data_IF_359959651898
#
_entry.id   IF_359959651898
#
_cell.length_a   1.000
_cell.length_b   1.000
_cell.length_c   1.000
_cell.angle_alpha   90.00
_cell.angle_beta   90.00
_cell.angle_gamma   90.00
#
_symmetry.space_group_name_H-M   'P 1'
#
loop_
_entity.id
_entity.type
_entity.pdbx_description
1 polymer ?
#
# COMPACT_ATOMS: atom_id res chain seq x y z
N UNK A 1 -22.38 -3.84 -1.46
CA UNK A 1 -21.92 -2.61 -1.72
C UNK A 1 -23.46 -1.83 -2.02
N UNK A 2 -23.73 -0.37 -1.32
CA UNK A 2 -24.99 0.14 -1.35
C UNK A 2 -24.39 0.61 -3.12
N UNK A 3 -25.32 1.35 -3.71
CA UNK A 3 -24.92 1.79 -5.55
C UNK A 3 -24.27 3.08 -5.30
N UNK A 4 -24.58 4.00 -3.67
CA UNK A 4 -24.21 5.16 -3.55
C UNK A 4 -22.69 4.94 -3.69
N UNK A 5 -21.83 4.06 -3.57
CA UNK A 5 -20.23 3.51 -4.07
C UNK A 5 -19.24 4.04 -4.90
N UNK A 6 -20.01 3.05 -6.65
CA UNK A 6 -20.22 3.01 -7.99
C UNK A 6 -20.25 4.70 -8.11
N UNK A 7 -21.36 5.56 -7.87
CA UNK A 7 -21.51 6.66 -8.43
C UNK A 7 -20.76 7.52 -7.70
N UNK A 8 -19.86 7.33 -6.72
CA UNK A 8 -18.90 8.56 -6.26
C UNK A 8 -17.87 8.98 -7.42
N UNK A 9 -17.27 7.50 -7.18
CA UNK A 9 -15.98 6.70 -8.65
C UNK A 9 -17.01 7.88 -10.36
N UNK A 10 -18.04 7.89 -10.80
CA UNK A 10 -18.44 7.57 -11.75
C UNK A 10 -18.98 9.05 -11.92
N UNK A 11 -18.43 10.29 -11.16
CA UNK A 11 -18.77 11.86 -11.05
C UNK A 11 -18.05 11.86 -12.61
N UNK A 12 -17.92 11.77 -12.97
CA UNK A 12 -17.35 11.89 -14.74
C UNK A 12 -18.50 11.42 -15.92
N UNK A 13 -19.29 10.25 -15.75
CA UNK A 13 -20.22 9.19 -16.53
C UNK A 13 -21.43 10.09 -16.44
N UNK A 14 -22.39 11.14 -17.37
CA UNK A 14 -23.52 11.34 -17.21
C UNK A 14 -24.05 10.41 -17.69
N UNK A 15 -25.10 9.49 -16.99
CA UNK A 15 -26.32 8.53 -17.33
C UNK A 15 -26.42 8.65 -19.13
N UNK A 16 -26.71 10.05 -19.19
CA UNK A 16 -27.30 10.68 -20.22
C UNK A 16 -26.35 10.48 -21.45
N UNK A 17 -24.93 10.89 -21.18
CA UNK A 17 -24.10 10.64 -22.15
C UNK A 17 -23.83 8.76 -22.54
N UNK A 18 -23.53 8.55 -21.47
CA UNK A 18 -23.57 7.05 -21.87
C UNK A 18 -24.63 6.37 -22.94
N UNK A 19 -25.99 6.92 -22.69
CA UNK A 19 -26.81 6.22 -23.67
C UNK A 19 -26.35 7.46 -25.13
N UNK A 20 -26.13 8.42 -25.31
CA UNK A 20 -25.99 9.17 -26.26
C UNK A 20 -24.80 8.52 -27.18
N UNK A 21 -23.57 8.19 -26.48
CA UNK A 21 -22.53 7.47 -26.77
C UNK A 21 -22.61 6.24 -27.27
N UNK A 22 -23.73 5.57 -26.63
CA UNK A 22 -24.05 4.15 -27.20
C UNK A 22 -25.21 4.12 -28.75
N UNK A 23 -25.89 5.33 -28.69
CA UNK A 23 -26.56 5.31 -29.90
C UNK A 23 -26.31 6.17 -31.46
N UNK A 24 -24.75 7.10 -31.02
CA UNK A 24 -23.96 7.66 -32.24
C UNK A 24 -22.20 7.64 -31.81
N UNK A 25 -22.21 6.74 -32.87
CA UNK A 25 -21.02 5.71 -32.57
C UNK A 25 -19.38 6.92 -32.71
N UNK A 26 -19.68 8.12 -33.55
CA UNK A 26 -18.56 8.94 -33.95
C UNK A 26 -18.39 10.07 -33.52
N UNK A 27 -18.82 10.76 -32.78
CA UNK A 27 -18.81 11.92 -32.80
C UNK A 27 -18.51 12.51 -31.38
N UNK A 28 -17.35 13.11 -30.90
CA UNK A 28 -16.87 13.60 -29.66
C UNK A 28 -16.39 12.72 -28.76
N UNK A 29 -15.73 12.04 -29.17
CA UNK A 29 -14.53 11.48 -27.51
C UNK A 29 -13.76 13.01 -27.36
N UNK A 30 -14.35 13.73 -26.58
CA UNK A 30 -13.29 14.62 -25.54
C UNK A 30 -12.75 13.59 -24.89
N UNK A 31 -11.43 13.73 -24.80
CA UNK A 31 -10.44 12.63 -24.08
C UNK A 31 -10.84 12.93 -22.74
N UNK A 32 -11.39 11.60 -21.87
CA UNK A 32 -11.95 12.16 -20.58
C UNK A 32 -10.31 11.87 -19.59
N UNK A 33 -9.67 13.01 -19.35
CA UNK A 33 -8.25 13.14 -18.29
C UNK A 33 -9.09 12.44 -17.04
N UNK A 34 -8.83 10.99 -17.04
CA UNK A 34 -8.86 10.24 -16.06
C UNK A 34 -8.32 8.88 -16.18
N UNK A 35 -7.66 8.54 -17.19
CA UNK A 35 -6.96 7.32 -17.24
C UNK A 35 -5.57 7.36 -17.53
N UNK A 36 -4.76 7.03 -17.02
CA UNK A 36 -3.29 6.98 -17.61
C UNK A 36 -2.98 5.53 -18.86
N UNK A 37 -3.05 5.99 -20.06
CA UNK A 37 -3.37 5.81 -21.09
C UNK A 37 -2.54 4.90 -21.13
N UNK A 38 -1.00 5.29 -20.43
CA UNK A 38 0.60 4.07 -20.54
C UNK A 38 0.76 4.36 -19.11
N UNK A 39 2.05 3.58 -19.16
CA UNK A 39 3.12 3.85 -18.13
C UNK A 39 3.85 2.55 -17.87
N UNK A 40 5.10 2.79 -17.51
CA UNK A 40 6.72 2.03 -17.63
C UNK A 40 6.82 1.03 -16.33
N UNK A 41 6.60 -0.36 -17.11
CA UNK A 41 6.76 -1.39 -16.14
C UNK A 41 8.32 -2.27 -16.34
N UNK A 42 9.09 -2.79 -15.28
CA UNK A 42 10.53 -3.49 -15.14
C UNK A 42 10.16 -4.23 -15.48
N UNK A 43 11.23 -4.53 -16.79
CA UNK A 43 10.84 -6.29 -17.27
C UNK A 43 10.87 -7.41 -16.45
N UNK A 44 11.18 -7.25 -15.14
CA UNK A 44 11.01 -8.77 -14.56
C UNK A 44 10.01 -8.30 -13.62
N UNK A 45 9.28 -7.13 -13.15
CA UNK A 45 8.72 -6.83 -12.36
C UNK A 45 9.17 -5.17 -11.40
N UNK A 46 8.04 -4.89 -10.93
CA UNK A 46 8.65 -3.94 -9.69
C UNK A 46 10.02 -3.98 -9.12
N UNK A 47 10.03 -4.98 -8.57
CA UNK A 47 11.43 -5.56 -7.42
C UNK A 47 12.70 -5.30 -8.80
N UNK A 48 12.93 -6.02 -9.41
CA UNK A 48 13.95 -5.55 -10.73
C UNK A 48 14.52 -3.77 -10.21
N UNK A 49 13.76 -2.92 -10.11
CA UNK A 49 14.09 -1.68 -9.95
C UNK A 49 14.83 -1.81 -8.69
N UNK A 50 14.28 -1.83 -7.33
CA UNK A 50 15.12 -2.56 -6.05
C UNK A 50 16.49 -2.92 -6.45
N UNK A 51 16.25 -3.83 -6.69
CA UNK A 51 17.86 -5.04 -7.00
C UNK A 51 18.42 -3.63 -7.33
N UNK A 52 18.63 -3.45 -8.61
CA UNK A 52 19.08 -2.29 -9.08
C UNK A 52 19.74 -1.13 -8.05
N UNK A 53 18.12 -0.78 -7.51
CA UNK A 53 18.75 0.42 -6.94
C UNK A 53 19.59 -0.03 -5.51
N UNK A 54 19.65 -1.41 -5.35
CA UNK A 54 20.57 -2.24 -3.92
C UNK A 54 21.87 -1.88 -4.74
N UNK A 55 22.31 -2.45 -5.24
CA UNK A 55 23.68 -2.71 -6.39
C UNK A 55 24.39 -0.89 -6.58
N UNK A 56 23.48 -0.34 -7.14
CA UNK A 56 23.58 1.07 -6.99
C UNK A 56 24.11 2.12 -5.76
N UNK A 57 23.91 1.53 -4.80
CA UNK A 57 23.83 2.48 -3.18
C UNK A 57 24.93 1.51 -2.84
N UNK A 58 25.19 0.18 -2.61
CA UNK A 58 26.33 -0.42 -2.74
C UNK A 58 27.69 0.03 -3.01
N UNK A 59 27.47 -0.11 -4.26
CA UNK A 59 28.78 0.30 -5.05
C UNK A 59 28.70 2.01 -4.78
N UNK A 60 28.68 2.79 -4.53
CA UNK A 60 28.69 4.46 -4.14
C UNK A 60 28.91 4.19 -2.36
N UNK A 61 29.29 3.36 -2.01
CA UNK A 61 29.61 3.16 -0.12
C UNK A 61 28.83 3.22 0.74
N UNK A 62 27.36 2.59 0.40
CA UNK A 62 26.30 2.28 1.33
C UNK A 62 26.57 0.96 1.84
N UNK A 63 26.02 0.94 3.23
CA UNK A 63 26.39 -0.70 3.72
C UNK A 63 24.68 -1.08 4.01
N UNK A 64 24.45 -2.32 3.11
CA UNK A 64 23.19 -2.72 3.10
C UNK A 64 23.22 -4.07 4.03
N UNK A 65 21.83 -3.95 5.41
CA UNK A 65 22.44 -5.39 6.48
C UNK A 65 20.47 -5.87 5.70
N UNK A 66 20.69 -7.23 4.74
CA UNK A 66 19.38 -7.65 4.85
C UNK A 66 19.57 -9.13 6.18
N UNK A 67 18.28 -9.76 6.14
CA UNK A 67 18.14 -10.27 7.50
C UNK A 67 18.60 -9.79 8.72
N UNK A 68 18.05 -8.67 9.07
CA UNK A 68 18.78 -7.91 10.24
C UNK A 68 17.52 -7.06 10.79
N UNK A 69 17.06 -7.79 11.60
CA UNK A 69 15.26 -6.87 12.40
C UNK A 69 16.05 -5.93 13.21
N UNK A 70 15.28 -4.62 12.98
CA UNK A 70 15.69 -3.33 14.08
C UNK A 70 14.57 -3.73 15.26
N UNK A 71 14.92 -3.98 16.29
CA UNK A 71 14.44 -3.91 17.63
C UNK A 71 14.17 -3.04 18.47
N UNK A 72 15.33 -2.04 18.53
CA UNK A 72 15.35 -0.88 19.63
C UNK A 72 15.85 0.38 18.78
N UNK A 73 15.23 2.05 19.39
CA UNK A 73 16.02 3.09 18.73
C UNK A 73 16.31 3.81 20.47
N UNK A 74 17.34 3.64 20.53
CA UNK A 74 18.19 4.11 21.84
C UNK A 74 17.73 6.20 21.85
N UNK A 75 17.16 6.68 22.29
CA UNK A 75 16.91 7.92 22.92
C UNK A 75 17.51 8.78 24.45
N UNK A 76 17.82 9.91 23.95
CA UNK A 76 18.02 10.82 24.94
C UNK A 76 17.89 12.14 24.73
N UNK A 77 17.71 13.11 25.66
CA UNK A 77 18.02 13.83 25.52
C UNK A 77 17.00 15.02 24.20
N UNK A 78 16.36 14.65 23.88
CA UNK A 78 14.72 15.17 22.71
C UNK A 78 15.91 14.37 21.68
N UNK A 79 16.72 13.39 21.05
CA UNK A 79 17.36 12.39 20.29
C UNK A 79 17.38 11.11 20.44
N UNK A 80 17.29 10.93 19.31
CA UNK A 80 18.39 9.12 19.26
C UNK A 80 19.28 9.07 19.06
N UNK A 81 20.20 8.53 19.81
CA UNK A 81 21.95 8.49 19.44
C UNK A 81 22.16 6.96 19.17
N UNK A 82 21.24 5.81 19.02
CA UNK A 82 21.86 3.77 18.51
C UNK A 82 20.81 3.76 17.87
N UNK A 83 20.81 2.65 17.39
CA UNK A 83 20.15 1.82 16.53
C UNK A 83 20.15 0.32 17.41
N UNK A 84 19.56 -0.47 18.10
CA UNK A 84 19.62 -1.50 18.09
C UNK A 84 18.96 -2.75 16.64
N UNK A 85 19.88 -3.73 16.53
CA UNK A 85 19.63 -4.54 14.87
C UNK A 85 19.87 -5.83 16.20
N UNK A 86 19.25 -7.46 14.90
CA UNK A 86 19.22 -8.35 15.56
C UNK A 86 19.34 -8.73 13.44
N UNK A 87 20.64 -9.68 13.63
CA UNK A 87 20.54 -10.43 12.51
C UNK A 87 19.79 -11.84 12.57
N UNK A 88 19.65 -12.87 11.82
CA UNK A 88 18.87 -13.58 11.16
C UNK A 88 19.68 -15.17 12.45
N UNK A 89 20.65 -15.02 12.89
CA UNK A 89 21.56 -15.94 13.69
C UNK A 89 21.39 -15.59 15.31
N UNK A 90 20.71 -14.32 15.25
CA UNK A 90 20.34 -14.28 17.03
C UNK A 90 21.58 -12.69 17.09
N UNK A 91 22.66 -12.33 16.29
CA UNK A 91 23.59 -11.53 17.13
C UNK A 91 22.96 -10.07 17.02
N UNK A 92 23.22 -9.55 17.86
CA UNK A 92 22.65 -8.09 18.57
C UNK A 92 23.86 -7.12 17.97
N UNK A 93 23.08 -6.02 17.13
CA UNK A 93 24.78 -4.95 16.79
C UNK A 93 23.86 -3.59 17.25
N UNK A 94 24.77 -3.05 17.71
CA UNK A 94 24.24 -1.52 18.18
C UNK A 94 25.13 -0.21 17.18
N UNK A 95 23.83 0.40 16.46
CA UNK A 95 24.84 1.08 15.36
C UNK A 95 24.42 2.94 15.81
N UNK A 96 25.47 3.38 16.59
CA UNK A 96 25.51 5.27 16.46
C UNK A 96 24.68 5.52 15.71
N UNK A 97 23.92 6.49 16.11
CA UNK A 97 23.17 7.34 14.76
C UNK A 97 23.30 8.78 14.70
N UNK A 98 23.47 9.60 13.50
CA UNK A 98 23.09 11.16 13.57
C UNK A 98 21.87 11.26 13.61
N UNK A 99 21.02 10.83 12.99
CA UNK A 99 20.00 10.28 12.22
C UNK A 99 19.22 9.29 11.88
N UNK A 100 17.92 9.15 12.06
CA UNK A 100 17.22 7.40 11.66
C UNK A 100 16.07 8.00 10.82
N UNK A 101 16.13 7.70 9.61
CA UNK A 101 15.06 7.40 8.66
C UNK A 101 14.52 5.99 8.65
N UNK A 102 13.01 6.22 9.27
CA UNK A 102 12.47 4.80 9.31
C UNK A 102 11.19 4.70 8.40
N UNK A 103 11.07 3.77 7.47
CA UNK A 103 9.68 3.35 6.46
C UNK A 103 9.22 2.32 7.38
N UNK A 104 9.37 1.67 8.32
CA UNK A 104 8.59 0.95 9.11
C UNK A 104 7.47 1.33 9.73
N UNK A 105 6.22 0.52 9.84
CA UNK A 105 5.28 1.06 10.60
C UNK A 105 5.25 1.59 11.47
N UNK A 106 4.68 2.91 11.67
CA UNK A 106 4.93 3.93 13.30
C UNK A 106 4.59 3.57 14.04
N UNK A 107 3.60 2.65 14.30
CA UNK A 107 3.16 1.84 15.42
C UNK A 107 4.61 1.12 15.92
N UNK A 108 4.99 -0.17 15.08
CA UNK A 108 6.29 -0.35 15.65
C UNK A 108 7.65 0.29 15.48
N UNK A 109 7.79 1.70 14.93
CA UNK A 109 9.14 2.83 14.99
C UNK A 109 8.75 3.08 16.89
N UNK A 110 7.42 3.16 17.34
CA UNK A 110 6.96 3.92 18.47
C UNK A 110 7.36 2.96 19.88
N UNK A 111 7.04 1.65 19.55
CA UNK A 111 7.14 0.26 19.81
C UNK A 111 8.87 -0.15 20.54
N UNK A 112 9.43 0.59 19.24
CA UNK A 112 10.87 0.03 19.24
C UNK A 112 11.60 1.00 20.13
N UNK A 113 10.89 2.40 20.34
CA UNK A 113 12.00 3.22 20.79
C UNK A 113 12.05 3.08 22.66
N UNK A 114 13.43 3.63 22.94
CA UNK A 114 13.97 3.10 24.40
C UNK A 114 14.93 4.44 24.79
N UNK A 115 14.27 5.14 25.99
CA UNK A 115 13.04 4.43 26.82
C UNK A 115 11.53 4.35 25.90
N UNK A 116 10.72 3.29 26.70
CA UNK A 116 9.66 3.34 25.92
C UNK A 116 8.82 4.76 26.04
N UNK A 117 8.26 5.46 25.01
CA UNK A 117 6.90 5.93 24.87
C UNK A 117 6.09 6.28 26.12
N UNK A 118 5.53 7.08 26.38
CA UNK A 118 5.00 6.90 27.48
C UNK A 118 3.03 6.39 27.31
N UNK A 119 2.29 5.66 27.96
CA UNK A 119 1.36 5.02 27.40
C UNK A 119 0.64 5.00 26.82
N UNK A 120 0.18 6.88 26.58
CA UNK A 120 -1.00 7.61 25.65
C UNK A 120 -0.55 7.13 24.61
N UNK A 121 1.15 6.99 23.94
CA UNK A 121 1.47 7.16 22.85
C UNK A 121 1.67 5.77 22.00
N UNK A 122 1.92 5.07 23.57
CA UNK A 122 1.76 3.64 22.89
C UNK A 122 0.02 2.90 22.70
N UNK A 123 -0.41 3.62 23.02
CA UNK A 123 -1.56 3.30 23.04
C UNK A 123 -2.57 3.50 22.01
N UNK A 124 -2.17 5.19 21.63
CA UNK A 124 -2.36 5.75 19.95
C UNK A 124 -1.92 4.72 18.73
N UNK A 125 -0.54 4.18 19.15
CA UNK A 125 0.38 3.77 18.22
C UNK A 125 -0.12 2.38 18.10
N UNK A 126 -0.78 1.41 19.26
CA UNK A 126 -1.52 0.47 18.99
C UNK A 126 -2.99 0.19 18.49
N UNK A 127 -3.52 1.53 18.66
CA UNK A 127 -5.19 1.54 18.30
C UNK A 127 -4.97 1.54 16.34
N UNK A 128 -3.70 2.24 16.06
CA UNK A 128 -3.82 2.05 14.34
C UNK A 128 -4.18 0.59 13.78
N UNK A 129 -4.73 0.76 12.82
CA UNK A 129 -4.90 -0.57 12.11
C UNK A 129 -4.24 -0.66 10.96
N UNK A 130 -3.98 -1.87 9.95
CA UNK A 130 -3.83 -2.22 8.99
C UNK A 130 -4.25 -3.56 8.19
N UNK A 131 -4.69 -2.91 6.68
CA UNK A 131 -5.01 -4.44 6.10
C UNK A 131 -4.15 -5.20 5.59
N UNK A 132 -3.93 -6.13 6.01
CA UNK A 132 -3.22 -7.71 5.45
C UNK A 132 -3.45 -7.61 4.03
N UNK A 133 -2.55 -8.45 3.42
CA UNK A 133 -2.99 -8.33 1.90
C UNK A 133 -2.29 -10.35 1.45
N UNK A 134 -2.96 -11.00 0.46
CA UNK A 134 -2.72 -11.70 -0.09
C UNK A 134 -2.80 -11.87 -1.51
N UNK A 135 -2.23 -12.49 -2.11
CA UNK A 135 -2.31 -13.24 -3.82
C UNK A 135 -1.82 -14.80 -4.05
N UNK A 136 -2.90 -15.03 -4.66
CA UNK A 136 -2.35 -16.61 -5.16
C UNK A 136 -2.44 -16.47 -6.31
N UNK A 137 -1.36 -16.55 -6.87
CA UNK A 137 -0.96 -16.81 -8.50
C UNK A 137 -0.92 -18.46 -8.76
N UNK A 138 -2.09 -18.48 -10.09
CA UNK A 138 -1.84 -19.17 -10.48
C UNK A 138 -1.61 -19.20 -12.30
N UNK A 139 -0.86 -20.64 -12.63
CA UNK A 139 -0.62 -20.49 -13.65
C UNK A 139 -0.80 -21.17 -14.61
N UNK A 140 -1.25 -21.49 -15.71
CA UNK A 140 -2.12 -21.59 -17.09
C UNK A 140 -1.58 -21.57 -18.08
N UNK A 141 -2.23 -22.16 -19.16
CA UNK A 141 -1.93 -22.31 -20.44
C UNK A 141 -2.39 -20.64 -21.36
N UNK A 142 -1.54 -19.95 -21.74
CA UNK A 142 -1.36 -18.90 -21.91
C UNK A 142 -3.03 -18.92 -23.18
N UNK A 143 -2.77 -19.69 -23.96
CA UNK A 143 -4.40 -20.11 -24.61
C UNK A 143 -5.53 -19.85 -24.12
N UNK A 144 -5.52 -19.51 -22.70
CA UNK A 144 -6.41 -20.15 -21.79
C UNK A 144 -7.11 -18.21 -21.08
N UNK A 145 -6.17 -17.52 -21.58
CA UNK A 145 -6.12 -16.03 -21.23
C UNK A 145 -6.60 -14.83 -22.86
N UNK A 146 -7.89 -14.61 -23.02
CA UNK A 146 -8.22 -14.01 -23.95
C UNK A 146 -8.27 -12.29 -23.74
N UNK A 147 -7.80 -11.99 -22.76
CA UNK A 147 -8.07 -10.51 -22.43
C UNK A 147 -6.47 -10.14 -22.20
N UNK A 148 -6.14 -8.58 -22.94
CA UNK A 148 -4.74 -8.14 -22.33
C UNK A 148 -4.97 -7.16 -21.21
N UNK A 149 -5.63 -6.91 -20.52
CA UNK A 149 -5.70 -5.26 -19.37
C UNK A 149 -5.08 -6.13 -18.12
N UNK A 150 -4.16 -5.29 -17.92
CA UNK A 150 -3.06 -5.69 -16.44
C UNK A 150 -3.74 -6.25 -15.37
N UNK A 151 -4.69 -5.23 -15.25
CA UNK A 151 -5.49 -6.12 -14.19
C UNK A 151 -7.25 -5.91 -14.60
N UNK A 152 -8.28 -6.93 -13.65
CA UNK A 152 -9.87 -6.68 -13.71
C UNK A 152 -9.66 -6.36 -12.45
N UNK A 153 -11.05 -5.50 -12.11
CA UNK A 153 -11.78 -5.02 -10.68
C UNK A 153 -13.07 -6.34 -10.55
N UNK A 154 -13.24 -7.17 -9.44
CA UNK A 154 -14.06 -8.41 -9.42
C UNK A 154 -15.00 -7.73 -8.11
N UNK A 155 -16.19 -7.61 -8.75
CA UNK A 155 -17.69 -7.05 -7.92
C UNK A 155 -18.53 -8.04 -7.80
N UNK A 156 -18.32 -9.37 -8.00
CA UNK A 156 -18.91 -10.80 -7.99
C UNK A 156 -19.28 -10.78 -6.59
N UNK A 157 -19.99 -10.99 -5.91
CA UNK A 157 -20.64 -11.71 -4.71
C UNK A 157 -20.15 -12.77 -4.44
N UNK A 158 -20.12 -13.51 -5.25
CA UNK A 158 -19.96 -15.15 -4.95
C UNK A 158 -18.38 -15.49 -5.10
N UNK A 159 -17.62 -14.48 -4.87
CA UNK A 159 -16.46 -14.87 -5.00
C UNK A 159 -15.49 -13.61 -3.45
N UNK A 160 -14.42 -14.19 -3.21
CA UNK A 160 -13.55 -13.12 -2.34
C UNK A 160 -12.73 -12.73 -3.09
N UNK A 161 -12.01 -12.56 -4.04
CA UNK A 161 -10.60 -12.04 -4.71
C UNK A 161 -11.60 -10.83 -5.29
N UNK A 162 -10.72 -9.68 -4.76
CA UNK A 162 -11.27 -8.44 -5.21
C UNK A 162 -10.52 -7.93 -6.78
N UNK A 163 -9.77 -8.47 -6.69
CA UNK A 163 -8.81 -7.66 -8.16
C UNK A 163 -7.91 -9.17 -8.69
N UNK A 164 -8.17 -8.98 -10.30
CA UNK A 164 -7.40 -10.08 -10.51
C UNK A 164 -6.14 -9.56 -11.28
N UNK A 165 -4.88 -9.85 -10.74
CA UNK A 165 -3.77 -9.50 -12.31
C UNK A 165 -3.16 -10.32 -13.05
N UNK A 166 -2.83 -9.74 -14.19
CA UNK A 166 -2.53 -10.46 -15.39
C UNK A 166 -1.21 -10.65 -15.86
N UNK A 167 -0.25 -11.20 -15.18
CA UNK A 167 1.36 -10.86 -15.43
C UNK A 167 1.93 -10.85 -16.68
N UNK A 168 1.34 -12.17 -17.30
CA UNK A 168 1.48 -11.93 -18.97
C UNK A 168 1.31 -10.63 -19.29
N UNK A 169 0.43 -9.78 -19.47
CA UNK A 169 -0.12 -8.34 -19.90
C UNK A 169 0.94 -7.45 -18.85
N UNK A 170 1.25 -7.55 -17.58
CA UNK A 170 2.17 -6.71 -17.36
C UNK A 170 4.00 -6.90 -17.64
N UNK A 171 4.35 -7.98 -18.18
CA UNK A 171 5.41 -8.07 -19.29
C UNK A 171 4.98 -9.58 -19.50
N UNK A 172 5.84 -9.97 -20.91
CA UNK A 172 5.80 -11.43 -21.51
C UNK A 172 7.25 -11.69 -20.59
N UNK A 173 8.54 -11.32 -19.89
CA UNK A 173 9.50 -11.99 -19.07
C UNK A 173 8.80 -11.81 -17.82
N UNK A 174 7.98 -12.22 -17.23
CA UNK A 174 7.48 -12.38 -16.12
C UNK A 174 6.36 -14.16 -15.98
N UNK A 175 6.31 -14.15 -17.14
CA UNK A 175 5.91 -15.70 -17.29
C UNK A 175 6.79 -16.64 -18.04
N UNK A 176 6.25 -17.69 -18.62
CA UNK A 176 7.17 -18.61 -19.72
C UNK A 176 6.73 -18.75 -20.74
N UNK A 177 6.80 -19.20 -22.15
CA UNK A 177 6.46 -19.06 -23.13
C UNK A 177 5.22 -20.47 -23.04
N UNK A 178 4.25 -20.33 -23.73
CA UNK A 178 2.93 -21.35 -24.00
C UNK A 178 2.13 -20.57 -22.56
N UNK A 179 2.57 -20.26 -21.55
CA UNK A 179 2.40 -20.19 -20.15
C UNK A 179 1.53 -18.71 -19.67
N UNK A 180 0.45 -18.27 -19.22
CA UNK A 180 0.11 -16.83 -18.35
C UNK A 180 -0.56 -17.65 -16.96
N UNK A 181 0.12 -16.14 -15.76
CA UNK A 181 -0.04 -16.67 -14.82
C UNK A 181 -1.41 -15.09 -14.23
N UNK A 182 -2.29 -15.66 -13.65
CA UNK A 182 -3.24 -14.64 -13.34
C UNK A 182 -3.32 -15.02 -11.53
N UNK A 183 -2.74 -13.41 -10.70
CA UNK A 183 -2.92 -13.07 -9.42
C UNK A 183 -4.10 -12.63 -9.03
N UNK A 184 -4.85 -13.78 -8.16
CA UNK A 184 -5.91 -13.54 -7.21
C UNK A 184 -5.62 -12.67 -5.82
N UNK A 185 -6.14 -11.37 -5.75
CA UNK A 185 -5.60 -10.85 -4.54
C UNK A 185 -7.04 -10.52 -4.21
N UNK A 186 -6.84 -10.91 -2.71
CA UNK A 186 -7.74 -10.69 -1.47
C UNK A 186 -6.96 -9.74 0.03
N UNK A 187 -7.93 -9.04 0.37
CA UNK A 187 -7.63 -8.29 1.81
C UNK A 187 -7.73 -9.12 2.97
N UNK A 188 -6.98 -9.65 3.74
CA UNK A 188 -7.07 -10.42 4.72
C UNK A 188 -7.01 -9.70 6.16
N UNK A 189 -6.71 -10.01 7.14
CA UNK A 189 -6.01 -9.99 8.52
C UNK A 189 -5.27 -10.65 9.21
N UNK A 190 -4.28 -10.47 9.58
CA UNK A 190 -3.07 -10.87 10.52
C UNK A 190 -3.87 -12.04 11.71
N UNK A 191 -3.89 -12.92 11.78
CA UNK A 191 -4.92 -13.93 12.30
C UNK A 191 -5.84 -14.54 12.33
N UNK A 192 -6.40 -14.52 11.02
CA UNK A 192 -7.86 -14.79 10.55
C UNK A 192 -7.69 -16.09 9.99
N UNK A 193 -8.30 -16.84 9.50
CA UNK A 193 -8.49 -17.84 9.26
C UNK A 193 -7.86 -18.36 7.71
N UNK A 194 -8.28 -17.48 6.92
CA UNK A 194 -7.49 -17.20 5.77
C UNK A 194 -5.90 -16.66 5.42
N UNK A 195 -5.41 -15.77 6.69
CA UNK A 195 -4.13 -15.40 6.86
C UNK A 195 -3.64 -16.85 7.62
N UNK A 196 -3.35 -17.46 8.21
CA UNK A 196 -3.92 -18.50 9.01
C UNK A 196 -3.27 -20.10 8.02
N UNK A 197 -4.25 -20.01 6.90
CA UNK A 197 -4.75 -21.13 6.19
C UNK A 197 -3.26 -21.59 5.38
N UNK A 198 -3.26 -22.86 5.19
CA UNK A 198 -2.19 -23.31 4.61
C UNK A 198 -2.51 -23.01 2.57
N UNK A 199 -1.48 -22.78 2.21
CA UNK A 199 -1.21 -22.19 0.75
C UNK A 199 -2.00 -23.38 -0.57
N UNK A 200 -2.46 -24.88 -0.24
CA UNK A 200 -2.87 -25.31 -1.10
C UNK A 200 -4.19 -25.22 -0.78
N UNK A 201 -4.67 -24.82 0.64
CA UNK A 201 -6.35 -24.75 0.76
C UNK A 201 -6.61 -23.18 -0.23
N UNK A 202 -5.71 -22.07 0.24
CA UNK A 202 -6.02 -20.78 -0.49
C UNK A 202 -5.88 -20.83 -2.29
N UNK A 203 -4.90 -21.70 -2.65
CA UNK A 203 -4.96 -22.47 -4.10
C UNK A 203 -6.33 -22.93 -4.41
N UNK A 204 -6.36 -23.88 -3.75
CA UNK A 204 -8.09 -24.77 -4.31
C UNK A 204 -8.76 -23.71 -4.49
N UNK A 205 -9.07 -22.62 -3.11
CA UNK A 205 -9.93 -21.96 -3.21
C UNK A 205 -9.83 -20.75 -4.68
N UNK A 206 -8.96 -20.21 -4.89
CA UNK A 206 -8.49 -19.73 -5.94
C UNK A 206 -8.91 -19.85 -7.10
N UNK A 207 -8.45 -21.64 -7.46
CA UNK A 207 -8.90 -21.83 -8.68
C UNK A 207 -10.30 -22.30 -8.69
N UNK A 208 -11.47 -22.63 -7.88
CA UNK A 208 -12.62 -22.58 -7.66
C UNK A 208 -13.32 -21.66 -7.98
N UNK A 209 -12.68 -20.23 -7.67
CA UNK A 209 -12.75 -18.94 -7.71
C UNK A 209 -12.61 -18.46 -9.21
N UNK A 210 -12.02 -18.46 -10.18
CA UNK A 210 -11.69 -18.52 -11.16
C UNK A 210 -12.72 -19.13 -12.18
N UNK A 211 -12.81 -20.70 -11.66
CA UNK A 211 -14.12 -21.13 -12.50
C UNK A 211 -15.36 -20.64 -12.36
N UNK A 212 -15.78 -20.27 -11.18
CA UNK A 212 -16.94 -19.00 -10.79
C UNK A 212 -17.08 -17.96 -12.01
N UNK A 213 -15.98 -17.35 -12.09
CA UNK A 213 -16.20 -16.12 -12.99
C UNK A 213 -15.70 -16.72 -14.14
N UNK A 214 -15.60 -18.04 -14.05
CA UNK A 214 -15.81 -18.38 -15.81
C UNK A 214 -14.54 -18.15 -16.88
N UNK A 215 -13.71 -18.02 -15.95
CA UNK A 215 -11.95 -17.75 -16.46
C UNK A 215 -11.38 -18.99 -17.17
N UNK A 216 -10.96 -20.14 -16.43
CA UNK A 216 -10.78 -21.46 -16.52
C UNK A 216 -10.66 -22.16 -15.71
N UNK A 217 -10.72 -23.30 -16.23
CA UNK A 217 -11.22 -24.58 -15.26
C UNK A 217 -10.58 -24.63 -14.72
N UNK A 218 -11.09 -25.59 -13.14
CA UNK A 218 -10.03 -25.75 -11.86
C UNK A 218 -8.61 -26.99 -12.39
N UNK A 219 -9.14 -27.54 -12.98
CA UNK A 219 -8.60 -28.67 -13.80
C UNK A 219 -7.31 -28.34 -14.71
N UNK A 220 -7.60 -26.86 -15.65
CA UNK A 220 -6.31 -26.88 -16.77
C UNK A 220 -5.30 -25.59 -15.59
N UNK A 221 -5.24 -25.52 -14.25
CA UNK A 221 -4.48 -24.70 -13.41
C UNK A 221 -3.61 -25.50 -13.51
N UNK A 222 -2.07 -25.03 -13.37
CA UNK A 222 -0.77 -26.22 -13.53
C UNK A 222 -0.10 -25.80 -12.18
N UNK A 223 0.13 -25.19 -11.34
CA UNK A 223 0.92 -24.53 -10.36
C UNK A 223 -0.46 -23.59 -9.84
N UNK A 224 0.24 -23.22 -8.62
CA UNK A 224 -0.01 -22.20 -7.56
C UNK A 224 1.06 -21.53 -6.60
N UNK A 225 1.18 -20.61 -6.69
CA UNK A 225 1.88 -19.46 -5.74
C UNK A 225 1.39 -18.74 -4.80
N UNK A 226 1.32 -18.66 -3.13
CA UNK A 226 0.96 -17.60 -2.21
C UNK A 226 1.73 -16.87 -1.65
N UNK A 227 1.38 -15.94 -1.69
CA UNK A 227 2.36 -14.46 -0.89
C UNK A 227 1.58 -13.76 0.02
N UNK A 228 2.23 -13.62 1.33
CA UNK A 228 1.39 -12.85 1.85
C UNK A 228 1.90 -11.74 2.19
N UNK A 229 1.14 -10.57 2.36
CA UNK A 229 1.91 -9.23 2.74
C UNK A 229 1.42 -8.38 4.07
N UNK A 230 1.84 -8.81 5.42
CA UNK A 230 1.10 -8.39 6.24
C UNK A 230 1.53 -6.44 6.10
N UNK A 231 0.93 -5.73 6.94
CA UNK A 231 0.37 -4.38 7.18
C UNK A 231 0.52 -3.39 5.55
N UNK A 232 -0.52 -4.09 4.19
CA UNK A 232 -0.91 -3.93 3.38
C UNK A 232 -1.33 -2.56 2.97
N UNK A 233 -1.89 -2.22 3.87
CA UNK A 233 -2.79 -1.05 3.49
C UNK A 233 -3.00 -0.24 5.07
N UNK A 234 -2.84 0.93 5.30
CA UNK A 234 -2.83 1.88 6.44
C UNK A 234 -4.30 2.04 6.23
N UNK A 235 -5.17 1.98 6.92
CA UNK A 235 -6.88 1.97 7.66
C UNK A 235 -6.90 3.02 8.29
N UNK A 236 -7.72 4.02 7.34
CA UNK A 236 -8.31 5.48 8.02
C UNK A 236 -9.95 5.32 8.36
N UNK A 237 -9.62 5.34 9.87
CA UNK A 237 -11.56 5.09 10.48
C UNK A 237 -11.27 6.59 11.27
N UNK A 238 -12.20 6.77 11.96
CA UNK A 238 -12.60 8.20 13.17
C UNK A 238 -11.49 8.49 13.90
N UNK A 239 -10.80 7.31 14.55
CA UNK A 239 -10.05 7.57 15.36
C UNK A 239 -8.10 7.81 15.12
N UNK A 240 -7.90 7.46 13.72
CA UNK A 240 -6.53 7.07 13.01
C UNK A 240 -6.05 8.47 13.03
N UNK A 241 -6.54 9.53 12.59
CA UNK A 241 -5.30 10.63 12.53
C UNK A 241 -5.31 11.48 14.10
N UNK A 242 -5.85 11.14 15.20
CA UNK A 242 -5.80 11.99 16.09
C UNK A 242 -4.61 11.34 16.83
N UNK A 243 -4.80 9.89 16.18
CA UNK A 243 -3.74 8.80 16.97
C UNK A 243 -2.28 9.10 16.25
N UNK A 244 -1.90 9.35 14.90
CA UNK A 244 -1.33 9.72 14.39
C UNK A 244 -0.42 10.77 14.84
N UNK A 245 -1.24 12.08 15.31
CA UNK A 245 -1.03 13.48 15.61
C UNK A 245 -0.17 13.31 17.20
N UNK A 246 -0.73 12.31 17.70
CA UNK A 246 -0.03 11.73 19.40
C UNK A 246 1.17 11.65 18.52
N UNK A 247 1.50 10.76 17.58
CA UNK A 247 2.89 9.78 17.55
C UNK A 247 3.53 10.72 16.79
N UNK A 248 3.30 11.96 16.24
CA UNK A 248 4.08 12.53 15.31
C UNK A 248 4.56 13.93 16.32
N UNK A 249 3.77 14.20 17.14
CA UNK A 249 4.08 15.27 18.29
C UNK A 249 5.08 14.92 19.02
N UNK A 250 4.94 13.20 19.55
CA UNK A 250 6.14 12.86 20.46
C UNK A 250 7.22 12.59 19.82
N UNK A 251 7.12 12.53 18.56
CA UNK A 251 8.61 12.38 18.00
C UNK A 251 9.12 13.42 17.61
N UNK A 252 8.24 15.01 17.27
CA UNK A 252 8.88 15.92 17.09
C UNK A 252 9.43 16.75 18.81
N UNK A 253 9.24 16.33 19.89
CA UNK A 253 9.17 16.75 21.19
C UNK A 253 10.40 15.25 21.79
N UNK A 254 10.64 14.22 21.03
CA UNK A 254 11.50 13.28 22.03
C UNK A 254 12.79 12.76 21.32
N UNK A 255 12.48 12.87 19.70
CA UNK A 255 13.07 12.27 19.32
C UNK A 255 13.45 12.47 17.63
N UNK A 256 13.81 13.95 17.64
CA UNK A 256 13.69 15.27 16.26
C UNK A 256 14.78 14.61 15.61
N UNK A 257 15.58 14.03 15.66
CA UNK A 257 16.67 13.09 14.08
C UNK A 257 16.12 11.82 14.02
N UNK A 258 14.50 11.54 14.08
CA UNK A 258 14.00 10.09 13.58
C UNK A 258 12.85 11.01 12.63
N UNK A 259 12.92 10.16 11.49
CA UNK A 259 12.27 10.67 10.48
C UNK A 259 11.29 9.90 10.03
N UNK A 260 9.70 9.65 10.36
CA UNK A 260 9.10 8.69 9.60
C UNK A 260 8.93 8.86 8.64
N UNK A 261 9.10 8.10 7.15
CA UNK A 261 8.63 8.08 5.95
C UNK A 261 8.07 7.21 5.07
N UNK A 262 7.33 7.28 3.91
CA UNK A 262 7.03 6.33 3.01
C UNK A 262 5.12 6.12 3.64
N UNK A 263 4.83 4.92 2.71
CA UNK A 263 3.50 4.20 3.23
C UNK A 263 2.95 4.13 5.05
N UNK A 264 4.02 3.04 5.33
CA UNK A 264 3.68 2.45 6.82
C UNK A 264 4.43 3.60 7.82
N UNK A 265 5.46 3.69 7.15
CA UNK A 265 6.21 4.74 8.21
C UNK A 265 5.48 6.39 8.29
N UNK A 266 4.45 6.83 7.89
CA UNK A 266 3.84 7.80 7.95
C UNK A 266 2.42 7.73 7.90
N UNK A 267 1.64 6.54 7.49
CA UNK A 267 0.53 5.79 8.14
C UNK A 267 -0.64 6.28 6.87
N UNK A 268 0.43 6.62 5.88
CA UNK A 268 -0.42 6.69 4.82
C UNK A 268 -0.65 5.97 3.43
N UNK A 269 -1.94 5.98 2.84
CA UNK A 269 -1.99 5.18 1.62
C UNK A 269 -1.38 5.97 0.52
N UNK A 270 -0.13 5.61 0.35
CA UNK A 270 0.71 6.48 -0.65
C UNK A 270 1.73 5.23 -2.06
N UNK A 271 1.54 5.41 -3.19
CA UNK A 271 1.83 5.20 -3.91
C UNK A 271 3.69 4.69 -4.01
N UNK A 272 4.08 4.02 -4.98
CA UNK A 272 5.98 4.24 -4.72
C UNK A 272 6.97 5.21 -4.81
N UNK A 273 6.37 6.67 -5.81
CA UNK A 273 6.32 8.09 -6.20
C UNK A 273 6.52 8.65 -5.37
N UNK A 274 5.12 8.98 -4.04
CA UNK A 274 4.85 9.38 -3.03
C UNK A 274 5.61 9.10 -1.89
N UNK A 275 6.05 7.61 -1.60
CA UNK A 275 6.82 7.26 -0.61
C UNK A 275 8.33 7.73 -1.20
N UNK A 276 8.80 7.33 -2.34
CA UNK A 276 10.15 7.85 -2.22
C UNK A 276 10.93 9.05 -1.89
N UNK A 277 9.67 10.09 -2.53
CA UNK A 277 9.12 11.58 -2.40
C UNK A 277 9.40 11.67 -0.87
N UNK A 278 8.89 11.35 0.00
CA UNK A 278 9.11 11.49 1.55
C UNK A 278 10.42 11.42 2.13
N UNK A 279 10.62 9.78 1.84
CA UNK A 279 12.54 10.17 1.97
C UNK A 279 13.20 10.82 1.03
N UNK A 280 13.23 11.48 0.05
CA UNK A 280 14.27 12.33 -0.52
C UNK A 280 13.88 13.93 -0.19
N UNK A 281 13.06 14.23 0.25
CA UNK A 281 12.83 15.15 0.78
C UNK A 281 12.94 15.89 2.81
N UNK A 282 13.22 14.01 2.87
CA UNK A 282 13.85 14.13 4.34
C UNK A 282 15.61 14.23 4.29
N UNK A 283 15.95 13.69 3.05
CA UNK A 283 17.78 13.81 3.05
C UNK A 283 17.87 15.18 2.83
N UNK A 284 17.00 15.82 1.43
CA UNK A 284 17.23 17.42 1.65
C UNK A 284 17.25 18.10 2.46
N UNK A 285 16.44 17.89 3.64
CA UNK A 285 16.23 18.68 4.61
C UNK A 285 17.27 18.18 5.68
N UNK A 286 17.89 17.21 5.51
CA UNK A 286 19.41 16.25 6.62
C UNK A 286 20.25 17.13 6.32
N UNK A 287 20.82 17.33 4.79
CA UNK A 287 21.89 17.69 3.92
C UNK A 287 21.87 18.77 4.02
N UNK A 288 20.71 19.80 3.78
CA UNK A 288 20.91 21.15 3.38
C UNK A 288 20.79 22.01 3.96
N UNK A 289 19.86 21.45 5.26
CA UNK A 289 19.30 22.07 6.23
C UNK A 289 18.07 23.44 5.71
N UNK A 290 17.43 22.64 4.21
CA UNK A 290 16.05 23.03 4.38
C UNK A 290 14.63 22.42 5.14
N UNK A 291 13.43 22.95 4.93
CA UNK A 291 12.54 23.05 6.10
C UNK A 291 10.96 22.41 5.40
N UNK A 292 11.02 21.37 4.12
CA UNK A 292 9.89 20.90 3.81
C UNK A 292 9.07 20.24 4.95
N UNK A 293 8.11 20.56 4.96
CA UNK A 293 7.01 19.37 5.42
C UNK A 293 6.92 18.30 4.59
N UNK A 294 7.58 17.06 4.75
CA UNK A 294 7.12 15.86 4.36
C UNK A 294 5.96 15.25 4.64
N UNK A 295 5.05 16.10 5.61
CA UNK A 295 3.50 15.51 6.09
C UNK A 295 2.34 16.20 4.91
N UNK A 296 3.02 17.30 4.40
CA UNK A 296 1.84 17.78 3.09
C UNK A 296 2.45 17.10 1.93
N UNK A 297 3.37 16.44 1.71
CA UNK A 297 3.59 15.21 0.42
C UNK A 297 2.33 14.89 0.24
N UNK A 298 1.10 15.18 -0.69
CA UNK A 298 0.04 14.84 -1.00
C UNK A 298 -0.04 13.27 -1.69
N UNK A 299 -0.80 12.83 -1.67
CA UNK A 299 -1.64 11.34 -2.46
C UNK A 299 -2.29 11.56 -3.21
N UNK A 300 -2.59 13.53 -3.58
CA UNK A 300 -3.72 13.63 -4.30
C UNK A 300 -2.97 14.71 -5.62
N UNK A 301 -1.77 15.23 -5.75
CA UNK A 301 -1.88 16.15 -6.55
C UNK A 301 -1.10 15.32 -7.55
N UNK A 302 -1.02 14.49 -8.00
CA UNK A 302 -0.78 13.82 -9.25
C UNK A 302 -2.25 13.20 -9.88
N UNK A 303 -3.53 13.72 -9.35
CA UNK A 303 -4.18 13.52 -10.36
C UNK A 303 -4.95 14.51 -11.21
N UNK A 304 -4.62 15.79 -10.49
CA UNK A 304 -4.89 16.50 -11.35
C UNK A 304 -3.66 17.94 -11.78
N UNK A 305 -3.33 17.47 -12.58
CA UNK A 305 -1.89 18.36 -13.23
C UNK A 305 -2.88 19.89 -13.65
N UNK A 306 -3.28 20.54 -13.01
CA UNK A 306 -3.45 21.72 -13.14
C UNK A 306 -3.35 22.74 -12.63
N UNK A 307 -1.79 22.99 -12.53
CA UNK A 307 -1.83 24.78 -11.56
C UNK A 307 -3.21 25.15 -10.85
N UNK A 308 -3.91 25.09 -9.97
CA UNK A 308 -4.74 25.75 -9.26
C UNK A 308 -4.64 27.44 -8.98
N UNK A 309 -4.86 28.27 -9.93
CA UNK A 309 -4.49 29.23 -10.14
C UNK A 309 -5.25 30.18 -8.99
N UNK A 310 -5.88 29.58 -7.84
CA UNK A 310 -6.25 30.07 -6.66
C UNK A 310 -5.84 29.32 -5.25
N UNK A 311 -5.39 30.69 -4.07
CA UNK A 311 -4.93 29.51 -2.79
C UNK A 311 -6.45 29.06 -2.35
N UNK A 312 -6.43 28.13 -2.22
CA UNK A 312 -7.77 27.58 -1.37
C UNK A 312 -6.69 27.97 0.45
N UNK A 313 -7.63 28.68 0.89
CA UNK A 313 -7.41 29.54 2.56
C UNK A 313 -7.98 28.45 3.33
N UNK A 314 -6.95 27.98 4.17
CA UNK A 314 -7.35 26.92 5.06
C UNK A 314 -6.88 27.45 6.00
N UNK A 315 -7.84 26.69 7.47
CA UNK A 315 -7.98 27.45 8.64
C UNK A 315 -6.66 27.17 9.37
N UNK A 316 -6.33 27.96 10.48
CA UNK A 316 -5.01 27.39 11.25
C UNK A 316 -4.93 25.86 11.73
N UNK A 317 -4.19 24.86 11.38
CA UNK A 317 -3.81 23.66 12.67
C UNK A 317 -4.66 22.78 11.61
N UNK A 318 -5.43 23.25 9.75
CA UNK A 318 -5.45 22.05 9.32
C UNK A 318 -4.64 21.57 8.24
N UNK A 319 -3.72 20.98 8.68
CA UNK A 319 -2.96 19.68 8.41
C UNK A 319 -3.76 18.59 7.45
N UNK A 320 -3.78 18.11 6.24
CA UNK A 320 -4.97 17.21 5.91
C UNK A 320 -4.70 17.25 4.51
N UNK A 321 -4.86 15.90 3.41
CA UNK A 321 -4.81 15.54 2.42
C UNK A 321 -6.13 15.65 1.15
N UNK A 322 -5.66 16.55 0.30
CA UNK A 322 -6.42 16.46 -0.79
C UNK A 322 -7.67 15.11 -0.66
N UNK A 323 -8.76 15.47 -1.11
CA UNK A 323 -10.08 13.83 -0.83
C UNK A 323 -9.18 13.14 -0.31
N UNK A 324 -9.40 12.77 1.24
CA UNK A 324 -8.97 11.71 2.06
C UNK A 324 -9.70 10.61 1.61
N UNK A 325 -8.92 9.20 1.22
CA UNK A 325 -9.65 8.33 1.08
C UNK A 325 -10.77 7.86 2.81
N UNK A 326 -12.08 7.14 1.95
CA UNK A 326 -13.09 7.24 2.95
C UNK A 326 -12.96 6.95 4.30
N UNK A 327 -13.05 7.77 5.10
CA UNK A 327 -12.55 7.45 6.55
C UNK A 327 -14.19 6.15 7.15
N UNK A 328 -13.66 5.51 8.00
CA UNK A 328 -14.39 4.57 7.55
C UNK A 328 -14.33 3.99 9.46
N UNK A 329 -15.84 4.18 9.95
CA UNK A 329 -16.10 4.12 11.44
C UNK A 329 -15.86 3.34 12.40
N UNK A 330 -15.63 3.30 13.23
CA UNK A 330 -14.32 2.00 13.55
C UNK A 330 -15.13 0.91 14.14
N UNK A 331 -16.71 1.10 14.49
CA UNK A 331 -17.36 0.59 15.21
C UNK A 331 -17.88 -0.58 14.03
N UNK A 332 -17.82 0.11 12.39
CA UNK A 332 -18.17 -0.40 11.22
C UNK A 332 -17.16 -1.83 10.68
N UNK A 333 -15.83 -1.63 11.20
CA UNK A 333 -14.73 -2.18 11.52
C UNK A 333 -15.08 -3.68 12.06
N UNK A 334 -15.14 -2.88 13.18
CA UNK A 334 -15.33 -3.86 14.55
C UNK A 334 -16.61 -5.06 14.37
N UNK A 335 -17.81 -4.57 13.82
CA UNK A 335 -18.96 -5.30 13.07
C UNK A 335 -18.37 -6.20 12.24
N UNK A 336 -17.81 -5.43 11.06
CA UNK A 336 -17.13 -6.51 9.81
C UNK A 336 -16.37 -7.61 9.95
N UNK A 337 -15.64 -7.35 11.74
CA UNK A 337 -14.40 -8.86 11.86
C UNK A 337 -14.87 -9.67 13.08
N UNK A 338 -16.88 -9.46 13.40
CA UNK A 338 -17.48 -9.87 13.56
C UNK A 338 -18.15 -11.17 13.10
N UNK A 339 -19.15 -10.56 12.24
CA UNK A 339 -19.63 -11.46 11.04
C UNK A 339 -18.01 -12.19 10.24
N UNK A 340 -18.29 -13.38 10.16
CA UNK A 340 -17.19 -14.00 8.81
C UNK A 340 -18.12 -13.85 7.69
N UNK A 341 -18.92 -13.35 6.95
CA UNK A 341 -19.76 -12.76 6.20
C UNK A 341 -19.87 -11.02 5.61
N UNK A 342 -19.21 -10.42 6.12
CA UNK A 342 -19.19 -9.11 5.71
C UNK A 342 -18.28 -9.17 4.50
N UNK A 343 -18.77 -8.02 2.90
CA UNK A 343 -17.66 -8.11 2.23
C UNK A 343 -16.88 -7.09 2.62
N UNK A 344 -15.15 -7.71 3.30
CA UNK A 344 -14.14 -7.20 3.46
C UNK A 344 -13.58 -6.69 2.64
N UNK A 345 -13.43 -6.55 1.36
CA UNK A 345 -12.89 -6.82 0.28
C UNK A 345 -12.20 -5.41 -0.10
N UNK A 346 -12.16 -4.43 0.84
CA UNK A 346 -11.86 -2.88 0.65
C UNK A 346 -10.51 -2.67 1.02
N UNK A 347 -9.51 -2.81 0.88
CA UNK A 347 -8.23 -2.20 0.26
C UNK A 347 -8.06 -0.99 1.35
#
# INVERSE_FOLDING_TARGET
MPADWAAQRVKGLSLGNAIVNALMPKRNQKDITSLLEEFQYPKYGPGMMWEVCLDKVEKQGSTIALETSVTGVRHGDGRATEVVAVDADGTETVHPVDHVISSMPISDLLAAMDPPAPDEVRAAAADLRYRDYLIVALVLPDRLVDFDDNWLYIHDPNVRTMRIQNFGSWSPYMVKPGYNTLGLEYTVWEGDDEWNADDDFLIERAKGELETLGLAHIDEVIEGYVVRQAKAYPIYDDRYRANVDVLRAWLAEHATNVHPVGRNGMFRYNNQDHSMFTAMLTVENIVTGTTHDVWEVNVEEEYHETKATEPVVRPPGAHGTGRDAPVIPRATLEAARSRAEADDRTP
#
